data_IF_279286931756
#
_entry.id   IF_279286931756
#
_cell.length_a   1.000
_cell.length_b   1.000
_cell.length_c   1.000
_cell.angle_alpha   90.00
_cell.angle_beta   90.00
_cell.angle_gamma   90.00
#
_symmetry.space_group_name_H-M   'P 1'
#
loop_
_entity.id
_entity.type
_entity.pdbx_description
1 polymer ?
#
# COMPACT_ATOMS: atom_id res chain seq x y z
N UNK A 1 -13.97 -19.91 19.43
CA UNK A 1 -14.32 -18.90 19.52
C UNK A 1 -13.38 -18.50 18.54
N UNK A 2 -14.21 -17.44 17.68
CA UNK A 2 -13.13 -16.47 16.82
C UNK A 2 -12.60 -15.65 17.51
N UNK A 3 -11.34 -15.14 17.07
CA UNK A 3 -10.69 -13.80 17.96
C UNK A 3 -11.18 -12.47 17.35
N UNK A 4 -11.41 -11.80 18.58
CA UNK A 4 -11.43 -10.51 18.24
C UNK A 4 -10.32 -9.34 17.74
N UNK A 5 -10.21 -9.15 16.61
CA UNK A 5 -8.77 -8.41 16.37
C UNK A 5 -8.74 -7.16 16.29
N UNK A 6 -7.97 -6.20 17.33
CA UNK A 6 -7.99 -5.11 17.63
C UNK A 6 -7.52 -4.26 16.27
N UNK A 7 -8.08 -3.43 15.72
CA UNK A 7 -7.79 -2.72 14.34
C UNK A 7 -7.91 -1.35 14.55
N UNK A 8 -6.89 -0.38 13.89
CA UNK A 8 -6.64 0.75 13.40
C UNK A 8 -6.95 1.23 11.92
N UNK A 9 -7.01 2.11 11.36
CA UNK A 9 -7.43 2.35 10.36
C UNK A 9 -6.84 3.74 10.09
N UNK A 10 -5.41 3.51 9.02
CA UNK A 10 -4.77 4.88 8.50
C UNK A 10 -5.11 5.10 6.98
N UNK A 11 -5.37 6.40 7.11
CA UNK A 11 -5.58 6.72 5.11
C UNK A 11 -5.69 8.04 5.80
N UNK A 12 -5.51 8.96 5.10
CA UNK A 12 -5.28 10.26 4.87
C UNK A 12 -7.06 10.77 4.64
N UNK A 13 -7.65 10.56 3.86
CA UNK A 13 -8.84 10.95 3.67
C UNK A 13 -9.78 10.33 4.72
N UNK A 14 -10.33 11.42 5.73
CA UNK A 14 -11.48 10.92 6.49
C UNK A 14 -12.98 10.38 6.11
N UNK A 15 -12.80 10.34 4.78
CA UNK A 15 -14.07 10.01 3.71
C UNK A 15 -13.82 8.05 3.65
N UNK A 16 -12.96 7.75 3.50
CA UNK A 16 -12.04 6.54 3.16
C UNK A 16 -12.18 5.97 4.76
N UNK A 17 -11.76 6.55 5.65
CA UNK A 17 -11.62 5.73 7.10
C UNK A 17 -13.28 5.43 7.38
N UNK A 18 -14.39 7.00 7.31
CA UNK A 18 -15.55 6.54 7.58
C UNK A 18 -16.32 5.32 7.12
N UNK A 19 -15.89 5.38 5.51
CA UNK A 19 -16.69 4.19 4.75
C UNK A 19 -15.78 3.02 5.23
N UNK A 20 -14.69 2.70 5.63
CA UNK A 20 -14.18 1.25 5.93
C UNK A 20 -14.63 0.92 7.55
N UNK A 21 -15.04 1.69 8.67
CA UNK A 21 -15.54 2.28 9.27
C UNK A 21 -16.65 1.42 9.64
N UNK A 22 -17.77 1.89 8.50
CA UNK A 22 -19.14 1.35 8.29
C UNK A 22 -18.77 -0.04 7.92
N UNK A 23 -18.44 -0.29 6.34
CA UNK A 23 -18.31 -1.57 6.17
C UNK A 23 -17.47 -2.43 7.32
N UNK A 24 -16.56 -2.35 8.52
CA UNK A 24 -16.43 -3.23 9.29
C UNK A 24 -17.88 -3.68 10.29
N UNK A 25 -18.70 -2.95 10.37
CA UNK A 25 -19.91 -3.06 11.56
C UNK A 25 -20.30 -4.12 11.33
N UNK A 26 -20.17 -5.12 10.07
CA UNK A 26 -21.06 -6.05 9.57
C UNK A 26 -20.17 -7.16 9.99
N UNK A 27 -18.44 -6.75 10.76
CA UNK A 27 -17.24 -7.83 11.19
C UNK A 27 -17.23 -7.84 12.46
N UNK A 28 -18.20 -6.81 13.49
CA UNK A 28 -17.94 -6.15 14.73
C UNK A 28 -17.51 -7.94 15.79
N UNK A 29 -17.98 -9.13 15.32
CA UNK A 29 -17.68 -9.94 16.19
C UNK A 29 -15.80 -10.61 15.68
N UNK A 30 -15.41 -9.98 14.51
CA UNK A 30 -13.95 -10.54 14.23
C UNK A 30 -13.00 -9.29 14.13
N UNK A 31 -13.82 -8.37 14.13
CA UNK A 31 -12.71 -6.86 14.00
C UNK A 31 -13.80 -5.71 14.81
N UNK A 32 -12.37 -5.23 15.30
CA UNK A 32 -13.25 -3.75 16.40
C UNK A 32 -11.95 -2.89 15.81
N UNK A 33 -12.76 -1.87 15.57
CA UNK A 33 -11.97 -0.61 15.32
C UNK A 33 -11.34 0.23 16.73
N UNK A 34 -10.42 0.12 16.99
CA UNK A 34 -10.57 0.87 18.20
C UNK A 34 -9.43 2.66 18.02
N UNK A 35 -8.81 2.64 16.92
CA UNK A 35 -8.47 4.08 16.61
C UNK A 35 -8.05 4.33 14.82
N UNK A 36 -8.12 5.88 14.39
CA UNK A 36 -7.74 6.17 13.41
C UNK A 36 -6.41 7.15 13.14
N UNK A 37 -5.73 7.08 12.27
CA UNK A 37 -4.79 7.78 11.89
C UNK A 37 -4.53 7.90 10.55
N UNK A 38 -4.43 9.73 10.40
CA UNK A 38 -4.56 10.47 9.39
C UNK A 38 -3.37 10.86 8.18
N UNK A 39 -2.28 10.13 9.07
CA UNK A 39 -0.79 10.62 8.37
C UNK A 39 -0.09 9.36 9.00
N UNK A 40 1.27 9.23 8.05
CA UNK A 40 2.24 8.07 8.66
C UNK A 40 3.02 7.95 9.71
N UNK A 41 2.65 9.34 10.07
CA UNK A 41 3.82 9.72 11.75
C UNK A 41 2.60 9.09 12.68
N UNK A 42 1.57 9.51 12.56
CA UNK A 42 0.34 9.57 13.92
C UNK A 42 0.42 7.96 13.95
N UNK A 43 0.19 7.18 12.56
CA UNK A 43 -0.23 5.89 12.40
C UNK A 43 1.06 5.11 13.11
N UNK A 44 2.10 5.41 13.28
CA UNK A 44 3.42 4.92 14.26
C UNK A 44 3.15 4.79 15.06
N UNK A 45 3.13 6.14 15.88
CA UNK A 45 2.66 6.86 17.40
C UNK A 45 1.98 5.71 18.11
N UNK A 46 0.68 5.64 16.89
CA UNK A 46 -0.38 5.16 17.52
C UNK A 46 -0.46 3.27 17.52
N UNK A 47 -0.16 3.22 16.57
CA UNK A 47 0.73 1.80 16.57
C UNK A 47 1.60 0.93 17.39
N UNK A 48 2.65 1.77 17.73
CA UNK A 48 3.54 1.43 18.72
C UNK A 48 2.70 1.41 20.36
N UNK A 49 1.80 2.67 20.60
CA UNK A 49 1.35 2.57 22.06
C UNK A 49 -0.08 1.53 22.00
N UNK A 50 -0.65 1.42 20.94
CA UNK A 50 -2.02 0.33 21.08
C UNK A 50 -1.62 -0.79 21.03
N UNK A 51 -0.13 -1.07 20.48
CA UNK A 51 0.05 -2.57 19.89
C UNK A 51 -1.35 -3.22 19.55
N UNK A 52 -2.31 -2.75 18.12
CA UNK A 52 -2.97 -3.63 17.52
C UNK A 52 -2.39 -4.90 17.25
N UNK A 53 -3.55 -5.81 17.05
CA UNK A 53 -3.75 -7.41 15.84
C UNK A 53 -3.75 -6.81 14.59
N UNK A 54 -4.24 -5.83 13.95
CA UNK A 54 -4.87 -5.39 12.30
C UNK A 54 -4.53 -4.08 12.34
N UNK A 55 -3.83 -3.84 11.00
CA UNK A 55 -3.77 -2.06 10.81
C UNK A 55 -4.29 -2.43 9.38
N UNK A 56 -5.59 -1.60 8.61
CA UNK A 56 -5.71 -1.09 7.42
C UNK A 56 -4.93 0.08 7.22
N UNK A 57 -3.69 -0.06 6.07
CA UNK A 57 -3.05 1.23 6.07
C UNK A 57 -2.92 1.24 4.40
N UNK A 58 -3.39 2.72 4.13
CA UNK A 58 -3.23 3.11 3.02
C UNK A 58 -1.37 3.30 2.36
N UNK A 59 -1.38 2.84 0.76
CA UNK A 59 0.05 2.90 0.23
C UNK A 59 0.13 4.14 0.59
N UNK A 60 -0.37 5.50 -0.02
CA UNK A 60 -0.29 6.72 -0.39
C UNK A 60 -1.14 7.57 0.83
N UNK A 61 0.22 8.33 1.35
CA UNK A 61 -0.07 9.07 2.55
C UNK A 61 0.63 10.83 2.23
N UNK A 62 0.53 11.88 2.55
CA UNK A 62 1.31 12.68 2.78
C UNK A 62 2.70 12.71 2.45
N UNK A 63 3.27 12.48 3.84
CA UNK A 63 4.03 12.64 4.83
C UNK A 63 4.85 11.60 4.90
N UNK A 64 4.85 9.71 4.46
CA UNK A 64 5.23 9.00 4.42
C UNK A 64 4.16 7.52 3.48
N UNK A 65 4.88 7.05 2.81
CA UNK A 65 4.16 5.43 2.42
C UNK A 65 3.93 4.97 3.04
N UNK A 66 2.46 3.98 3.32
CA UNK A 66 2.35 2.95 3.98
C UNK A 66 3.80 1.83 4.50
N UNK A 67 4.49 1.59 3.58
CA UNK A 67 6.02 0.94 3.28
C UNK A 67 6.63 1.91 3.97
N UNK A 68 6.97 2.63 4.41
CA UNK A 68 7.78 3.33 5.41
C UNK A 68 7.84 3.22 6.40
N UNK A 69 6.11 3.74 7.38
CA UNK A 69 5.40 3.78 8.20
C UNK A 69 5.67 2.02 8.35
N UNK A 70 5.47 0.91 7.95
CA UNK A 70 6.03 -0.60 8.38
C UNK A 70 7.51 -0.88 8.95
N UNK A 71 8.22 -0.37 8.06
CA UNK A 71 9.70 -0.48 8.16
C UNK A 71 10.01 0.39 9.73
N UNK A 72 9.16 1.42 10.01
CA UNK A 72 9.53 2.35 11.38
C UNK A 72 8.48 0.82 12.40
N UNK A 73 7.66 0.75 12.31
CA UNK A 73 7.31 0.09 12.95
C UNK A 73 7.93 -1.36 13.99
N UNK A 74 8.30 -1.30 14.87
CA UNK A 74 8.79 -2.52 15.69
C UNK A 74 7.94 -3.03 16.27
N UNK A 75 6.68 -2.97 16.49
CA UNK A 75 5.61 -3.91 16.63
C UNK A 75 4.80 -4.54 15.35
N UNK A 76 4.89 -5.62 15.11
CA UNK A 76 3.88 -6.05 13.84
C UNK A 76 2.86 -6.80 13.92
N UNK A 77 2.02 -5.79 13.94
CA UNK A 77 0.35 -6.42 13.21
C UNK A 77 0.14 -6.85 12.20
N UNK A 78 -1.14 -7.75 11.87
CA UNK A 78 -1.23 -8.05 10.70
C UNK A 78 -1.85 -6.72 9.70
N UNK A 79 -1.15 -6.75 8.43
CA UNK A 79 -1.79 -5.76 7.70
C UNK A 79 -2.51 -5.99 6.41
N UNK A 80 -3.66 -5.36 6.32
CA UNK A 80 -4.29 -4.86 5.29
C UNK A 80 -4.38 -3.47 4.56
N UNK A 81 -3.19 -3.65 3.27
CA UNK A 81 -3.46 -2.96 2.63
C UNK A 81 -4.15 -2.44 1.67
N UNK A 82 -4.60 -0.76 1.81
CA UNK A 82 -5.90 0.02 0.73
C UNK A 82 -5.05 1.10 0.09
N UNK A 83 -4.99 0.77 -1.26
CA UNK A 83 -4.83 1.76 -2.32
C UNK A 83 -5.66 1.56 -3.16
N UNK A 84 -5.54 3.13 -4.46
CA UNK A 84 -5.98 3.42 -5.81
C UNK A 84 -4.68 2.86 -6.81
N UNK A 85 -3.95 2.13 -6.55
CA UNK A 85 -3.17 1.72 -7.56
C UNK A 85 -3.53 0.59 -7.87
N UNK A 86 -3.76 0.13 -8.75
CA UNK A 86 -4.00 -1.43 -9.71
C UNK A 86 -3.02 -2.16 -10.08
N UNK A 87 -2.29 -1.67 -10.74
CA UNK A 87 -0.81 -2.61 -11.79
C UNK A 87 0.51 -2.62 -10.70
N UNK A 88 0.55 -2.35 -9.62
CA UNK A 88 2.28 -2.40 -8.79
C UNK A 88 2.04 -3.02 -7.77
N UNK A 89 1.02 -3.22 -6.85
CA UNK A 89 0.60 -3.74 -5.56
C UNK A 89 0.23 -5.52 -5.74
N UNK A 90 -0.17 -5.93 -6.97
CA UNK A 90 -0.44 -7.06 -6.84
C UNK A 90 0.26 -8.30 -6.75
N UNK A 91 1.22 -8.21 -7.40
CA UNK A 91 2.12 -9.31 -7.10
C UNK A 91 3.22 -9.23 -6.26
N UNK A 92 3.25 -8.38 -5.69
CA UNK A 92 4.23 -7.80 -4.72
C UNK A 92 3.71 -8.13 -3.18
N UNK A 93 2.43 -7.48 -2.87
CA UNK A 93 2.04 -7.77 -1.63
C UNK A 93 1.15 -8.94 -1.39
N UNK A 94 1.26 -10.08 -2.42
CA UNK A 94 0.56 -11.73 -1.39
C UNK A 94 1.65 -12.24 -0.50
N UNK A 95 2.70 -11.55 -0.59
CA UNK A 95 3.81 -12.68 0.02
C UNK A 95 3.90 -11.88 1.66
N UNK A 96 3.49 -10.82 1.82
CA UNK A 96 3.91 -10.43 3.35
C UNK A 96 2.43 -9.56 3.51
N UNK A 97 1.34 -9.22 2.98
CA UNK A 97 0.53 -8.79 4.12
C UNK A 97 -0.69 -9.92 4.32
N UNK A 98 -1.96 -9.60 4.82
CA UNK A 98 -2.84 -10.74 4.75
C UNK A 98 -3.56 -10.67 3.58
N UNK A 99 -4.01 -9.17 2.95
CA UNK A 99 -4.17 -8.85 2.16
C UNK A 99 -4.20 -7.64 1.53
N UNK A 100 -5.02 -7.40 0.55
CA UNK A 100 -5.01 -5.65 0.09
C UNK A 100 -6.33 -5.35 -0.68
N UNK A 101 -6.62 -4.51 -0.73
CA UNK A 101 -8.20 -3.67 -0.70
C UNK A 101 -7.86 -2.33 -1.91
N UNK A 102 -8.29 -2.68 -3.48
CA UNK A 102 -8.46 -1.49 -4.15
C UNK A 102 -9.92 -0.69 -3.91
N UNK A 103 -9.05 0.49 -4.12
CA UNK A 103 -9.97 1.79 -3.71
C UNK A 103 -10.88 1.56 -5.28
N UNK A 104 -12.33 1.82 -5.49
CA UNK A 104 -13.20 2.16 -4.37
C UNK A 104 -13.43 0.59 -3.42
N UNK A 105 -13.35 0.43 -2.12
CA UNK A 105 -13.19 -1.04 -1.83
C UNK A 105 -14.73 -1.83 -1.99
N UNK A 106 -15.11 -2.64 -2.15
CA UNK A 106 -15.99 -3.72 -2.64
C UNK A 106 -16.35 -4.72 -1.21
N UNK A 107 -17.37 -4.64 -1.08
CA UNK A 107 -18.26 -5.80 0.10
C UNK A 107 -17.32 -7.03 0.37
N UNK A 108 -17.31 -7.64 -1.32
CA UNK A 108 -17.24 -9.19 -1.71
C UNK A 108 -15.48 -9.04 -1.31
N UNK A 109 -14.52 -7.91 -1.69
CA UNK A 109 -13.47 -8.13 -1.24
C UNK A 109 -12.99 -7.95 -0.32
N UNK A 110 -13.59 -7.18 0.68
CA UNK A 110 -13.49 -6.60 2.03
C UNK A 110 -13.87 -8.32 2.61
N UNK A 111 -14.61 -8.84 2.45
CA UNK A 111 -15.47 -10.58 3.08
C UNK A 111 -14.08 -11.33 2.66
N UNK A 112 -13.62 -11.43 1.32
CA UNK A 112 -12.43 -12.23 1.47
C UNK A 112 -11.31 -11.47 2.59
N UNK A 113 -11.09 -10.61 2.60
CA UNK A 113 -9.89 -10.34 3.59
C UNK A 113 -9.83 -10.66 4.75
N UNK A 114 -11.30 -10.51 5.13
CA UNK A 114 -11.81 -11.16 6.58
C UNK A 114 -11.48 -12.19 6.84
N UNK A 115 -12.27 -12.81 6.00
CA UNK A 115 -11.98 -14.78 5.99
C UNK A 115 -10.13 -14.96 5.87
N UNK A 116 -9.44 -14.35 5.00
CA UNK A 116 -7.53 -14.52 5.12
C UNK A 116 -7.55 -14.41 6.73
N UNK A 117 -7.64 -13.32 7.42
CA UNK A 117 -7.43 -12.62 8.40
C UNK A 117 -7.99 -14.02 9.25
N UNK A 118 -9.04 -14.40 9.43
CA UNK A 118 -9.39 -15.50 10.38
C UNK A 118 -8.46 -16.64 10.21
N UNK A 119 -8.26 -17.00 9.00
CA UNK A 119 -7.67 -18.60 8.15
C UNK A 119 -6.15 -18.22 8.68
N UNK A 120 -5.11 -16.96 8.59
CA UNK A 120 -3.95 -16.73 8.47
C UNK A 120 -3.68 -15.85 9.56
N UNK A 121 -4.13 -15.02 10.20
CA UNK A 121 -3.78 -13.78 10.83
C UNK A 121 -2.90 -14.51 12.34
N UNK A 122 -3.37 -15.31 12.65
CA UNK A 122 -2.33 -16.07 14.25
C UNK A 122 -0.87 -16.51 13.28
N UNK A 123 -0.60 -17.24 12.42
CA UNK A 123 0.02 -17.60 11.85
C UNK A 123 1.41 -16.69 11.41
N UNK A 124 1.38 -15.83 10.75
CA UNK A 124 1.97 -14.13 10.17
C UNK A 124 2.51 -13.43 11.33
N UNK A 125 3.05 -13.75 12.74
CA UNK A 125 3.98 -13.01 13.15
C UNK A 125 5.24 -12.77 12.35
N UNK A 126 5.48 -12.84 11.15
CA UNK A 126 7.18 -12.92 10.54
C UNK A 126 6.81 -12.24 9.46
N UNK A 127 6.44 -11.04 9.28
CA UNK A 127 6.87 -10.02 8.11
C UNK A 127 8.35 -10.29 7.84
N UNK A 128 8.69 -11.14 6.69
CA UNK A 128 9.90 -11.14 5.82
C UNK A 128 10.40 -9.49 5.70
N UNK A 129 10.83 -8.52 6.53
CA UNK A 129 11.52 -7.24 5.99
C UNK A 129 12.44 -7.27 4.94
N UNK A 130 12.98 -8.51 4.81
CA UNK A 130 14.03 -8.94 3.60
C UNK A 130 13.10 -8.61 2.09
N UNK A 131 12.41 -9.16 1.91
CA UNK A 131 11.21 -9.43 0.79
C UNK A 131 10.62 -7.87 0.91
N UNK A 132 10.41 -7.25 2.08
CA UNK A 132 9.22 -6.00 2.10
C UNK A 132 10.46 -4.83 1.60
N UNK A 133 11.87 -5.07 1.73
CA UNK A 133 12.73 -4.00 1.58
C UNK A 133 12.76 -3.83 0.19
N UNK A 134 13.39 -5.19 -0.61
CA UNK A 134 13.12 -5.23 -1.73
C UNK A 134 12.09 -4.56 -2.64
N UNK A 135 10.72 -4.98 -2.09
CA UNK A 135 9.47 -4.19 -2.95
C UNK A 135 9.84 -2.68 -3.12
N UNK A 136 10.24 -1.91 -1.76
CA UNK A 136 10.49 -0.72 -1.43
C UNK A 136 11.30 -0.33 -2.45
N UNK A 137 12.36 -0.80 -2.59
CA UNK A 137 13.21 -0.54 -3.62
C UNK A 137 12.79 -0.47 -5.66
N UNK A 138 11.81 -1.23 -5.52
CA UNK A 138 11.16 -1.38 -6.98
C UNK A 138 10.32 -0.68 -7.05
N UNK A 139 9.80 -0.62 -5.95
CA UNK A 139 8.56 1.31 -6.15
C UNK A 139 8.92 2.16 -5.84
N UNK A 140 10.51 2.71 -5.49
CA UNK A 140 11.01 3.79 -5.26
C UNK A 140 12.20 4.53 -6.18
N UNK A 141 12.34 3.44 -6.99
CA UNK A 141 13.12 3.30 -8.31
C UNK A 141 11.64 3.53 -9.49
N UNK A 142 11.82 4.78 -9.85
CA UNK A 142 10.98 5.42 -11.35
C UNK A 142 10.97 4.53 -12.11
N UNK A 143 9.41 4.15 -12.63
CA UNK A 143 9.55 3.03 -13.70
C UNK A 143 10.80 3.55 -14.67
N UNK A 144 11.40 2.37 -15.17
CA UNK A 144 12.98 2.57 -15.93
C UNK A 144 11.83 2.83 -17.35
N UNK A 145 11.55 4.36 -17.61
CA UNK A 145 11.33 4.19 -18.79
C UNK A 145 11.49 3.60 -19.96
N UNK A 146 11.08 2.78 -20.61
CA UNK A 146 11.92 1.89 -21.66
C UNK A 146 11.66 2.47 -23.01
N UNK A 147 11.41 3.81 -22.95
CA UNK A 147 11.25 5.18 -24.46
C UNK A 147 11.12 6.33 -23.60
N UNK A 148 10.97 7.11 -24.95
CA UNK A 148 11.57 8.34 -24.07
C UNK A 148 10.17 9.07 -25.39
N UNK A 149 9.38 9.54 -24.81
CA UNK A 149 8.48 10.76 -25.85
C UNK A 149 9.14 11.60 -26.44
N UNK A 150 9.02 11.84 -27.87
CA UNK A 150 9.32 12.87 -28.71
C UNK A 150 8.99 13.61 -29.07
N UNK A 151 8.61 14.92 -29.18
CA UNK A 151 7.65 15.57 -29.95
C UNK A 151 7.98 16.37 -31.41
N UNK A 152 7.80 15.50 -32.63
CA UNK A 152 8.04 16.17 -33.75
C UNK A 152 7.05 16.72 -34.49
N UNK A 153 7.05 18.25 -34.41
CA UNK A 153 5.72 19.27 -34.65
C UNK A 153 4.83 18.88 -34.00
N UNK A 154 3.55 18.20 -34.91
CA UNK A 154 2.43 17.57 -34.04
C UNK A 154 2.45 16.25 -34.33
N UNK A 155 3.36 15.70 -34.20
CA UNK A 155 3.28 14.27 -34.16
C UNK A 155 4.07 13.74 -32.66
N UNK A 156 3.62 13.02 -31.97
CA UNK A 156 4.29 11.90 -30.77
C UNK A 156 5.32 11.18 -31.44
N UNK A 157 6.55 10.98 -30.99
CA UNK A 157 6.98 9.45 -31.36
C UNK A 157 7.72 9.26 -30.13
N UNK A 158 7.44 7.66 -30.09
CA UNK A 158 8.06 7.14 -29.02
C UNK A 158 9.54 6.47 -29.23
N UNK A 159 10.19 7.00 -28.79
CA UNK A 159 11.83 6.34 -28.86
C UNK A 159 12.12 5.13 -27.90
N UNK A 160 12.29 3.84 -28.48
CA UNK A 160 12.71 2.90 -27.32
C UNK A 160 14.40 3.27 -26.79
N UNK A 161 14.39 3.20 -25.31
CA UNK A 161 15.64 3.45 -24.85
C UNK A 161 17.12 2.38 -26.10
N UNK A 162 16.50 0.92 -26.23
CA UNK A 162 17.72 0.31 -27.20
C UNK A 162 17.62 0.43 -28.45
N UNK A 163 16.80 1.79 -29.11
CA UNK A 163 17.17 1.90 -30.12
C UNK A 163 18.29 3.88 -30.43
N UNK A 164 18.25 4.09 -29.13
CA UNK A 164 18.95 5.25 -29.08
C UNK A 164 20.49 5.09 -29.08
N UNK A 165 21.21 5.37 -30.36
CA UNK A 165 22.98 5.87 -30.56
C UNK A 165 23.25 6.70 -29.75
N UNK A 166 22.78 7.91 -29.52
CA UNK A 166 23.68 8.58 -29.12
C UNK A 166 22.52 9.83 -28.66
N UNK A 167 22.54 10.47 -28.03
CA UNK A 167 22.17 12.02 -27.80
C UNK A 167 22.89 13.22 -27.22
N UNK A 168 23.09 14.48 -28.40
CA UNK A 168 23.45 15.42 -28.22
C UNK A 168 22.65 16.64 -27.44
N UNK A 169 23.05 17.11 -26.89
CA UNK A 169 22.41 18.79 -26.26
C UNK A 169 22.80 19.91 -27.16
N UNK A 170 22.30 20.42 -27.80
CA UNK A 170 22.39 21.84 -28.46
C UNK A 170 21.59 22.82 -27.84
N UNK A 171 21.85 23.81 -27.20
CA UNK A 171 21.23 24.69 -26.71
C UNK A 171 20.18 24.47 -25.72
N UNK A 172 19.00 24.85 -25.74
CA UNK A 172 17.44 24.23 -25.29
C UNK A 172 17.06 22.79 -25.64
N UNK A 173 17.53 22.30 -26.74
CA UNK A 173 16.98 21.28 -27.42
C UNK A 173 17.88 20.06 -27.57
N UNK A 174 17.96 18.55 -27.67
CA UNK A 174 17.97 17.02 -27.69
C UNK A 174 18.14 17.02 -28.67
N UNK A 175 18.66 16.26 -29.71
CA UNK A 175 18.91 15.81 -31.42
C UNK A 175 19.28 14.12 -30.75
#
# INVERSE_FOLDING_TARGET
>A
MNPLYKAILVDDEPAARRLMRNMLTAYRETVQVIDEAGTGMEAIEKIEEQLPDLVFLDIQMPDLTGFEVLERLQHKPNIIFTTAYEQYALKAFESFSIDYLLKPIKEERLKQSIQKLQAFGRLNNSIDLKGLKELIHQFQAPPKSTALTIRAGDRIILVRFESIVYMESQDKYVY
#
